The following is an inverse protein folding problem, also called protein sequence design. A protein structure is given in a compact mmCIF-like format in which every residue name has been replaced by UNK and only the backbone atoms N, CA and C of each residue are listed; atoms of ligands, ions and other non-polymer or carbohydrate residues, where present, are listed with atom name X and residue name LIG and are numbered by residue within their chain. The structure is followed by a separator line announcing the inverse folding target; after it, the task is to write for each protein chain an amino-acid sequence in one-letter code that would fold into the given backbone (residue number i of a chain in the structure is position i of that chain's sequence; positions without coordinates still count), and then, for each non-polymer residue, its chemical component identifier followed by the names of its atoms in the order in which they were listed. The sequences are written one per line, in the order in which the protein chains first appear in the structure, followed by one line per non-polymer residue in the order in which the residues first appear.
data_IF_608142207517
#
_entry.id   IF_608142207517
#
_cell.length_a   1.000
_cell.length_b   1.000
_cell.length_c   1.000
_cell.angle_alpha   90.00
_cell.angle_beta   90.00
_cell.angle_gamma   90.00
#
_symmetry.space_group_name_H-M   'P 1'
#
loop_
_entity.id
_entity.type
_entity.pdbx_description
1 polymer ?
#
# COMPACT_ATOMS: atom_id res chain seq x y z
N UNK A 1 -8.42 25.12 8.85
CA UNK A 1 -9.41 25.77 7.89
C UNK A 1 -9.23 24.05 6.75
N UNK A 2 -9.92 23.43 6.27
CA UNK A 2 -9.71 21.92 5.58
C UNK A 2 -11.26 22.26 4.36
N UNK A 3 -11.43 23.85 3.77
CA UNK A 3 -12.47 23.51 2.88
C UNK A 3 -11.51 23.65 1.55
N UNK A 4 -11.67 22.44 0.74
CA UNK A 4 -10.87 22.33 -0.24
C UNK A 4 -10.98 23.72 -1.46
N UNK A 5 -10.33 24.60 -1.16
CA UNK A 5 -10.06 25.50 -2.03
C UNK A 5 -9.83 25.28 -3.48
N UNK A 6 -11.19 25.93 -3.72
CA UNK A 6 -11.39 25.27 -5.26
C UNK A 6 -10.06 26.92 -6.76
N UNK A 7 -9.70 25.77 -7.45
CA UNK A 7 -8.21 26.02 -7.99
C UNK A 7 -8.78 26.24 -9.26
N UNK A 8 -8.48 27.23 -10.24
CA UNK A 8 -8.96 27.09 -11.46
C UNK A 8 -7.23 26.82 -12.40
N UNK A 9 -7.11 25.47 -13.21
CA UNK A 9 -6.01 25.27 -13.37
C UNK A 9 -5.44 26.28 -14.59
N UNK A 10 -4.38 26.56 -15.62
CA UNK A 10 -3.88 27.12 -16.50
C UNK A 10 -3.85 25.65 -17.45
N UNK A 11 -4.39 26.36 -18.80
CA UNK A 11 -3.96 25.11 -20.06
C UNK A 11 -2.38 25.13 -20.38
N UNK A 12 -1.40 25.82 -19.67
CA UNK A 12 0.37 25.84 -19.40
C UNK A 12 0.52 24.49 -18.32
N UNK A 13 -0.42 24.79 -17.22
CA UNK A 13 0.46 24.10 -16.15
C UNK A 13 -0.58 22.73 -15.75
N UNK A 14 -2.15 22.85 -16.94
CA UNK A 14 -2.15 20.97 -17.64
C UNK A 14 -1.43 20.57 -18.36
N UNK A 15 -1.28 21.38 -19.77
CA UNK A 15 0.04 20.79 -20.00
C UNK A 15 1.44 20.70 -19.92
N UNK A 16 1.73 21.19 -18.71
CA UNK A 16 3.29 20.57 -18.07
C UNK A 16 3.20 19.66 -17.52
N UNK A 17 1.77 19.32 -16.96
CA UNK A 17 1.45 18.53 -15.50
C UNK A 17 1.29 16.91 -16.89
N UNK A 18 0.53 16.88 -17.86
CA UNK A 18 0.50 15.91 -18.62
C UNK A 18 1.63 15.26 -19.25
N UNK A 19 2.27 16.10 -19.78
CA UNK A 19 3.47 15.86 -20.69
C UNK A 19 4.76 15.11 -19.48
N UNK A 20 4.66 15.90 -18.22
CA UNK A 20 5.48 14.78 -17.18
C UNK A 20 4.99 13.83 -17.05
N UNK A 21 3.71 13.52 -16.64
CA UNK A 21 3.14 12.24 -16.21
C UNK A 21 3.27 10.93 -17.95
N UNK A 22 3.45 11.68 -18.61
CA UNK A 22 3.39 11.20 -20.47
C UNK A 22 4.81 10.54 -20.16
N UNK A 23 5.89 11.46 -20.15
CA UNK A 23 7.15 11.20 -19.88
C UNK A 23 6.93 9.81 -18.76
N UNK A 24 6.32 9.90 -18.08
CA UNK A 24 6.87 8.53 -17.33
C UNK A 24 6.35 7.56 -17.68
N UNK A 25 5.13 7.52 -18.24
CA UNK A 25 4.26 6.55 -19.20
C UNK A 25 5.39 5.93 -19.83
N UNK A 26 6.03 6.93 -21.31
CA UNK A 26 6.90 6.36 -22.23
C UNK A 26 8.26 5.93 -21.67
N UNK A 27 8.56 6.24 -20.51
CA UNK A 27 9.72 5.40 -19.89
C UNK A 27 9.66 3.66 -19.60
N UNK A 28 8.17 3.27 -19.47
CA UNK A 28 7.76 2.12 -18.89
C UNK A 28 7.32 1.36 -20.08
N UNK A 29 7.00 1.93 -21.38
CA UNK A 29 6.87 1.71 -22.57
C UNK A 29 8.37 1.02 -23.33
N UNK A 30 8.93 1.44 -22.93
CA UNK A 30 10.44 1.46 -23.70
C UNK A 30 11.28 0.17 -22.17
N UNK A 31 10.55 -0.21 -21.38
CA UNK A 31 11.30 -1.27 -20.13
C UNK A 31 11.13 -2.37 -21.10
N UNK A 32 11.76 -3.44 -20.99
CA UNK A 32 11.77 -4.78 -21.84
C UNK A 32 10.62 -5.59 -20.39
N UNK A 33 11.08 -5.42 -18.97
CA UNK A 33 10.42 -6.06 -18.20
C UNK A 33 8.58 -5.34 -18.24
N UNK A 34 8.22 -4.19 -19.20
CA UNK A 34 6.59 -3.73 -18.50
C UNK A 34 5.57 -4.73 -18.74
N UNK A 35 4.74 -4.68 -17.52
CA UNK A 35 3.47 -5.05 -17.10
C UNK A 35 2.40 -4.62 -17.73
N UNK A 36 1.94 -5.35 -18.32
CA UNK A 36 0.59 -5.06 -19.07
C UNK A 36 -0.23 -4.67 -18.24
N UNK A 37 -1.31 -3.59 -18.52
CA UNK A 37 -2.15 -2.88 -17.81
C UNK A 37 -1.86 -2.12 -16.54
N UNK A 38 -0.32 -2.00 -15.90
CA UNK A 38 0.67 -1.82 -14.46
C UNK A 38 0.58 -0.38 -14.79
N UNK A 39 -0.32 0.56 -15.76
CA UNK A 39 0.23 1.65 -16.71
C UNK A 39 -0.51 2.59 -15.49
N UNK A 40 -0.12 4.15 -15.19
CA UNK A 40 -0.52 5.38 -14.24
C UNK A 40 -1.19 5.68 -15.71
N UNK A 41 -2.25 6.12 -15.09
CA UNK A 41 -3.17 7.38 -15.91
C UNK A 41 -3.99 8.51 -14.78
N UNK A 42 -4.50 9.83 -15.81
CA UNK A 42 -4.82 10.77 -15.12
C UNK A 42 -6.47 11.22 -15.68
N UNK A 43 -6.99 11.52 -14.67
CA UNK A 43 -8.35 12.30 -14.88
C UNK A 43 -8.29 13.61 -14.68
N UNK A 44 -8.46 14.72 -15.53
CA UNK A 44 -7.71 16.15 -15.40
C UNK A 44 -8.93 16.47 -16.02
N UNK A 45 -9.51 17.73 -15.65
CA UNK A 45 -11.04 18.69 -15.96
C UNK A 45 -10.11 19.52 -17.00
N UNK A 46 -11.04 20.20 -18.04
CA UNK A 46 -10.65 20.39 -18.90
C UNK A 46 -10.01 21.67 -18.07
N UNK A 47 -9.09 23.05 -18.85
CA UNK A 47 -8.42 24.06 -19.11
C UNK A 47 -9.39 25.52 -17.90
N UNK A 48 -9.55 25.83 -17.42
CA UNK A 48 -10.38 26.51 -16.53
C UNK A 48 -11.65 26.45 -16.35
N UNK A 49 -11.79 25.07 -15.87
CA UNK A 49 -12.66 24.45 -14.86
C UNK A 49 -11.92 24.76 -13.27
N UNK A 50 -12.95 24.72 -12.62
CA UNK A 50 -12.01 24.92 -11.08
C UNK A 50 -12.35 23.68 -10.93
N UNK A 51 -11.47 23.44 -9.88
CA UNK A 51 -11.09 22.00 -9.41
C UNK A 51 -10.68 22.44 -7.87
N UNK A 52 -11.31 20.94 -6.97
CA UNK A 52 -11.10 20.92 -5.71
C UNK A 52 -9.53 20.81 -5.49
N UNK A 53 -8.80 20.21 -6.21
CA UNK A 53 -7.41 19.79 -5.88
C UNK A 53 -7.15 18.66 -6.88
N UNK A 54 -6.29 18.28 -6.40
CA UNK A 54 -6.01 16.76 -7.10
C UNK A 54 -5.48 15.47 -6.26
N UNK A 55 -6.21 14.32 -6.43
CA UNK A 55 -6.52 13.70 -5.20
C UNK A 55 -4.99 12.05 -6.26
N UNK A 56 -3.98 12.41 -5.80
CA UNK A 56 -2.91 10.82 -6.32
C UNK A 56 -3.49 9.70 -5.41
N UNK A 57 -3.29 8.70 -6.11
CA UNK A 57 -4.12 7.64 -5.68
C UNK A 57 -3.21 6.24 -6.08
N UNK A 58 -2.79 5.26 -4.83
CA UNK A 58 -1.86 4.07 -4.64
C UNK A 58 -2.52 2.71 -4.48
N UNK A 59 -2.52 1.91 -5.60
CA UNK A 59 -2.83 0.06 -5.49
C UNK A 59 -2.72 -0.52 -4.40
N UNK A 60 -3.18 -1.44 -3.91
CA UNK A 60 -2.41 -3.03 -3.19
C UNK A 60 -1.32 -3.42 -3.57
N UNK A 61 -0.78 -4.48 -2.96
CA UNK A 61 0.60 -4.82 -3.30
C UNK A 61 0.01 -5.64 -4.74
N UNK A 62 -0.79 -6.87 -5.08
CA UNK A 62 -0.68 -7.58 -6.50
C UNK A 62 -1.58 -6.77 -7.23
N UNK A 63 -1.81 -5.40 -7.11
CA UNK A 63 -2.74 -5.35 -8.12
C UNK A 63 -2.04 -3.96 -9.28
N UNK A 64 -2.80 -3.44 -9.59
CA UNK A 64 -2.23 -2.66 -10.67
C UNK A 64 -3.09 -1.28 -10.58
N UNK A 65 -2.79 0.11 -11.22
CA UNK A 65 -3.59 1.22 -10.86
C UNK A 65 -5.03 0.95 -10.93
N UNK A 66 -5.31 0.40 -12.28
CA UNK A 66 -6.93 0.50 -12.03
C UNK A 66 -7.64 -0.06 -10.76
N UNK A 67 -7.06 -0.80 -9.72
CA UNK A 67 -7.96 -1.18 -8.83
C UNK A 67 -9.07 -0.06 -8.16
N UNK A 68 -8.44 0.69 -8.06
CA UNK A 68 -9.66 1.50 -7.18
C UNK A 68 -10.22 2.57 -7.99
N UNK A 69 -10.23 2.62 -9.78
CA UNK A 69 -11.07 3.00 -10.94
C UNK A 69 -12.18 3.91 -10.46
N UNK A 70 -13.24 3.11 -9.50
CA UNK A 70 -14.26 3.47 -9.25
C UNK A 70 -14.74 4.71 -8.40
N UNK A 71 -13.83 4.62 -7.33
CA UNK A 71 -13.15 6.05 -6.56
C UNK A 71 -12.46 6.80 -7.26
N UNK A 72 -11.70 6.75 -8.16
CA UNK A 72 -11.45 7.80 -9.34
C UNK A 72 -12.42 8.46 -9.86
N UNK A 73 -13.00 8.01 -10.40
CA UNK A 73 -14.29 8.45 -11.48
C UNK A 73 -14.94 8.82 -10.71
N UNK A 74 -15.68 8.73 -9.45
CA UNK A 74 -16.65 9.33 -8.71
C UNK A 74 -15.62 10.79 -8.13
N UNK A 75 -14.61 10.75 -7.53
CA UNK A 75 -13.85 11.91 -7.55
C UNK A 75 -13.31 12.90 -8.42
N UNK A 76 -13.34 12.15 -9.68
CA UNK A 76 -13.31 12.81 -10.87
C UNK A 76 -14.47 13.85 -11.10
N UNK A 77 -15.60 12.98 -11.66
CA UNK A 77 -17.29 13.64 -10.95
C UNK A 77 -17.61 14.70 -10.60
N UNK A 78 -17.00 14.22 -9.52
CA UNK A 78 -17.27 15.34 -7.90
C UNK A 78 -15.85 16.77 -7.82
N UNK A 79 -15.12 17.01 -8.85
CA UNK A 79 -14.40 18.00 -9.44
C UNK A 79 -13.33 17.95 -8.82
N UNK A 80 -12.65 16.80 -8.29
CA UNK A 80 -11.37 16.58 -7.87
C UNK A 80 -10.62 16.14 -9.66
N UNK A 81 -9.33 16.96 -9.65
CA UNK A 81 -8.44 15.67 -10.62
C UNK A 81 -7.98 14.82 -9.70
N UNK A 82 -7.56 13.93 -10.87
CA UNK A 82 -7.34 12.16 -10.22
C UNK A 82 -5.78 12.21 -10.69
N UNK A 83 -4.80 11.37 -10.25
CA UNK A 83 -3.60 11.11 -10.70
C UNK A 83 -3.51 9.72 -10.18
N UNK A 84 -3.57 8.25 -10.92
CA UNK A 84 -3.73 7.15 -10.31
C UNK A 84 -1.89 6.66 -10.69
N UNK A 85 -1.54 6.52 -10.00
CA UNK A 85 -0.23 6.24 -9.95
C UNK A 85 0.19 4.64 -9.90
N UNK A 86 1.33 4.48 -9.96
CA UNK A 86 2.12 2.95 -9.34
C UNK A 86 2.40 3.18 -8.10
N UNK A 87 2.66 1.74 -7.61
CA UNK A 87 3.74 1.43 -6.53
C UNK A 87 5.01 1.33 -7.17
N UNK A 88 5.84 1.49 -6.19
CA UNK A 88 7.70 1.54 -6.99
C UNK A 88 7.56 0.19 -7.13
N UNK A 89 8.11 -0.23 -8.97
CA UNK A 89 8.35 -1.66 -9.48
C UNK A 89 7.02 -1.94 -9.77
N UNK A 90 5.91 -1.82 -9.50
CA UNK A 90 5.10 -2.40 -10.08
C UNK A 90 4.64 -2.39 -11.45
N UNK A 91 4.88 -1.48 -12.08
CA UNK A 91 4.87 -1.38 -13.53
C UNK A 91 5.46 -2.40 -14.12
N UNK A 92 6.22 -2.73 -13.66
CA UNK A 92 7.54 -4.31 -14.13
C UNK A 92 7.21 -5.41 -13.52
N UNK A 93 6.66 -6.36 -14.68
CA UNK A 93 7.53 -8.07 -14.26
C UNK A 93 8.60 -8.23 -13.83
N UNK A 94 8.59 -9.69 -13.55
CA UNK A 94 9.58 -10.36 -12.81
C UNK A 94 9.65 -9.42 -10.97
N UNK A 95 8.55 -9.67 -10.65
CA UNK A 95 9.16 -9.22 -9.22
C UNK A 95 10.50 -9.42 -8.09
N UNK A 96 11.24 -10.52 -8.75
CA UNK A 96 12.37 -10.53 -8.21
C UNK A 96 13.37 -10.24 -8.81
N UNK A 97 13.27 -9.28 -10.04
CA UNK A 97 14.10 -8.58 -10.03
C UNK A 97 13.75 -6.77 -9.71
N UNK A 98 12.57 -6.71 -9.93
CA UNK A 98 12.29 -5.47 -10.17
C UNK A 98 11.31 -4.18 -8.82
N UNK A 99 10.66 -5.58 -8.01
CA UNK A 99 9.95 -4.60 -7.20
C UNK A 99 10.62 -4.52 -5.74
N UNK A 100 10.41 -3.75 -5.06
CA UNK A 100 11.20 -3.71 -3.45
C UNK A 100 11.52 -4.84 -2.57
N UNK A 101 12.53 -5.19 -2.24
CA UNK A 101 12.99 -6.48 -1.39
C UNK A 101 13.76 -5.84 -0.71
N UNK A 102 13.96 -7.14 0.47
CA UNK A 102 15.09 -6.97 1.69
C UNK A 102 15.53 -8.70 1.56
N UNK A 103 16.53 -8.32 1.30
CA UNK A 103 17.31 -9.45 0.55
C UNK A 103 18.93 -9.68 1.63
N UNK A 104 19.03 -11.27 2.32
CA UNK A 104 20.43 -10.96 2.94
C UNK A 104 21.52 -11.13 2.02
N UNK A 105 22.76 -10.60 2.64
CA UNK A 105 23.49 -10.32 1.71
C UNK A 105 24.32 -11.64 1.46
N UNK A 106 25.21 -11.77 0.09
CA UNK A 106 25.79 -13.48 0.38
C UNK A 106 26.65 -13.53 1.31
N UNK A 107 26.67 -13.10 2.06
CA UNK A 107 28.12 -13.59 3.35
C UNK A 107 26.76 -14.35 4.40
N UNK A 108 25.87 -14.21 4.25
CA UNK A 108 25.20 -14.56 5.35
C UNK A 108 23.97 -15.59 4.11
N UNK A 109 23.50 -14.95 3.30
CA UNK A 109 22.49 -16.07 2.51
C UNK A 109 23.16 -17.40 1.73
N UNK A 110 24.48 -17.50 1.33
CA UNK A 110 25.07 -18.29 0.74
C UNK A 110 25.24 -19.55 1.93
N UNK A 111 26.13 -19.51 3.23
CA UNK A 111 25.90 -20.50 3.76
C UNK A 111 24.67 -20.94 4.44
N UNK A 112 23.43 -20.52 4.42
CA UNK A 112 22.59 -20.08 4.80
C UNK A 112 21.49 -21.49 3.70
N UNK A 113 21.60 -20.75 2.46
CA UNK A 113 21.70 -21.96 1.14
C UNK A 113 22.11 -22.73 1.07
N UNK A 114 22.98 -22.99 1.32
CA UNK A 114 24.15 -24.17 1.21
C UNK A 114 23.38 -25.20 2.12
N UNK A 115 23.65 -25.25 3.82
CA UNK A 115 22.26 -25.81 4.59
C UNK A 115 21.50 -26.21 4.05
N UNK A 116 20.38 -25.37 3.38
CA UNK A 116 19.14 -25.64 3.29
C UNK A 116 19.14 -26.86 1.92
N UNK A 117 20.24 -26.39 1.19
CA UNK A 117 20.20 -27.31 -0.09
C UNK A 117 20.54 -28.64 0.64
N UNK A 118 21.42 -29.08 1.78
CA UNK A 118 21.80 -30.20 2.33
C UNK A 118 20.82 -31.04 3.31
N UNK A 119 19.50 -29.79 3.66
CA UNK A 119 18.60 -30.83 4.27
C UNK A 119 17.58 -31.14 3.81
N UNK A 120 17.45 -32.23 3.70
CA UNK A 120 16.05 -33.38 2.91
C UNK A 120 14.88 -33.19 3.34
N UNK A 121 14.42 -32.62 4.68
CA UNK A 121 12.85 -32.61 4.59
C UNK A 121 12.50 -30.93 4.11
N UNK A 122 13.52 -30.10 4.21
CA UNK A 122 13.30 -29.14 3.98
C UNK A 122 13.72 -28.80 2.10
N UNK A 123 14.37 -29.47 1.45
CA UNK A 123 14.29 -29.75 0.52
C UNK A 123 12.66 -30.44 -0.72
N UNK A 124 12.81 -31.58 0.39
CA UNK A 124 10.91 -32.27 -0.22
C UNK A 124 10.10 -31.20 -0.07
N UNK A 125 10.02 -30.55 1.04
CA UNK A 125 9.03 -29.05 1.34
C UNK A 125 9.22 -28.49 0.87
N UNK A 126 9.78 -27.51 0.19
CA UNK A 126 10.13 -26.59 -0.98
C UNK A 126 9.60 -27.41 -2.58
N UNK A 127 10.35 -28.42 -2.67
CA UNK A 127 10.11 -29.23 -4.02
C UNK A 127 8.47 -29.30 -3.82
N UNK A 128 7.55 -30.11 -2.79
CA UNK A 128 6.52 -30.65 -2.81
C UNK A 128 5.51 -29.00 -2.98
N UNK A 129 5.71 -28.03 -2.15
CA UNK A 129 5.35 -27.01 -2.41
C UNK A 129 5.63 -25.84 -3.55
N UNK A 130 6.53 -26.30 -4.32
CA UNK A 130 6.50 -25.67 -5.21
C UNK A 130 5.84 -26.46 -6.74
N UNK A 131 5.44 -27.79 -6.49
CA UNK A 131 4.77 -28.23 -7.35
C UNK A 131 3.10 -28.27 -7.35
N UNK A 132 2.25 -27.40 -5.96
CA UNK A 132 1.44 -27.75 -5.40
C UNK A 132 0.36 -25.86 -6.09
N UNK A 133 0.18 -25.81 -7.23
CA UNK A 133 -0.44 -24.98 -8.02
C UNK A 133 -1.34 -24.22 -7.41
N UNK A 134 -2.07 -24.70 -6.34
CA UNK A 134 -3.17 -24.23 -5.55
C UNK A 134 -2.57 -23.93 -4.11
N UNK A 135 -1.44 -24.09 -3.68
CA UNK A 135 -0.81 -23.91 -2.37
C UNK A 135 -0.29 -22.23 -2.91
N UNK A 136 -0.97 -21.05 -2.39
CA UNK A 136 -0.02 -20.09 -2.69
C UNK A 136 0.85 -19.47 -1.81
N UNK A 137 0.54 -20.18 -0.20
CA UNK A 137 1.56 -20.12 0.75
C UNK A 137 1.27 -21.36 1.82
N UNK A 138 2.73 -21.24 2.82
CA UNK A 138 2.41 -22.37 3.29
C UNK A 138 1.46 -21.92 4.46
N UNK A 139 0.61 -23.21 4.99
CA UNK A 139 -0.21 -23.09 6.41
C UNK A 139 0.67 -22.82 7.72
N UNK A 140 -0.05 -22.13 8.80
CA UNK A 140 0.51 -21.42 10.08
C UNK A 140 0.68 -22.64 10.76
N UNK A 141 0.92 -23.97 10.46
CA UNK A 141 1.62 -24.81 11.51
C UNK A 141 2.75 -25.23 10.29
N UNK A 142 2.35 -25.08 8.95
CA UNK A 142 3.89 -25.13 8.57
C UNK A 142 4.71 -24.20 8.49
N UNK A 143 4.14 -22.91 8.96
CA UNK A 143 5.40 -22.37 9.03
C UNK A 143 6.10 -21.86 10.24
N UNK A 144 5.23 -22.19 11.32
CA UNK A 144 5.96 -22.30 12.66
C UNK A 144 7.26 -24.03 12.39
N UNK A 145 6.87 -24.81 11.85
CA UNK A 145 7.81 -25.61 11.50
C UNK A 145 8.81 -25.78 10.55
N UNK A 146 8.73 -24.57 9.94
CA UNK A 146 9.71 -24.38 8.55
C UNK A 146 10.69 -22.98 9.47
N UNK A 147 10.11 -22.13 10.12
CA UNK A 147 11.25 -21.35 11.37
C UNK A 147 12.11 -22.06 12.07
N UNK A 148 11.42 -23.11 12.84
CA UNK A 148 12.20 -23.87 14.18
C UNK A 148 13.28 -24.69 13.23
N UNK A 149 12.92 -25.16 11.72
CA UNK A 149 13.72 -25.97 11.53
C UNK A 149 15.06 -25.15 10.79
N UNK A 150 14.60 -24.13 10.29
CA UNK A 150 15.76 -22.77 9.93
C UNK A 150 16.47 -22.33 11.01
N UNK A 151 15.77 -21.92 12.42
CA UNK A 151 16.58 -21.58 13.35
C UNK A 151 17.48 -23.01 13.80
N UNK A 152 17.25 -24.03 13.62
CA UNK A 152 18.41 -25.18 13.84
C UNK A 152 19.29 -25.21 12.59
N UNK A 153 18.95 -24.58 11.87
CA UNK A 153 20.20 -25.42 10.81
C UNK A 153 21.10 -23.91 11.01
N UNK A 154 20.48 -22.71 11.42
CA UNK A 154 21.43 -21.76 11.28
C UNK A 154 20.66 -20.59 12.41
N UNK A 155 21.69 -20.72 13.91
CA UNK A 155 21.02 -20.08 15.27
C UNK A 155 21.48 -18.74 14.78
N UNK A 156 22.09 -18.44 14.47
CA UNK A 156 22.33 -16.82 13.67
C UNK A 156 21.08 -16.17 13.19
N UNK A 157 20.15 -16.87 12.55
CA UNK A 157 19.14 -16.57 11.80
C UNK A 157 18.17 -15.63 13.24
N UNK A 158 18.36 -15.84 14.65
CA UNK A 158 17.74 -15.28 15.66
C UNK A 158 18.21 -13.62 15.80
N UNK A 159 19.26 -13.27 15.14
CA UNK A 159 20.07 -12.14 15.44
C UNK A 159 20.00 -11.60 14.34
N UNK A 160 19.65 -12.36 13.36
CA UNK A 160 18.98 -11.62 11.61
C UNK A 160 17.36 -11.53 11.93
N UNK A 161 16.95 -12.32 12.30
CA UNK A 161 15.50 -12.04 12.39
C UNK A 161 15.10 -10.63 13.54
N UNK A 162 16.24 -10.13 14.46
CA UNK A 162 16.27 -9.59 15.61
C UNK A 162 16.39 -7.92 15.12
N UNK A 163 17.72 -7.98 14.04
CA UNK A 163 17.79 -6.77 13.28
C UNK A 163 16.71 -6.64 12.04
N UNK A 164 15.83 -7.46 11.46
CA UNK A 164 14.62 -7.04 10.29
C UNK A 164 13.45 -6.53 11.31
N UNK A 165 13.14 -7.19 12.49
CA UNK A 165 12.01 -6.86 12.81
C UNK A 165 11.89 -5.44 13.80
N UNK A 166 12.89 -5.09 13.97
CA UNK A 166 12.94 -3.85 14.82
C UNK A 166 13.64 -2.87 14.30
N UNK A 167 12.47 -1.95 13.72
CA UNK A 167 12.64 -0.23 12.79
C UNK A 167 13.94 0.18 12.89
N UNK A 168 14.28 0.57 13.77
CA UNK A 168 15.57 1.52 14.20
C UNK A 168 17.02 0.25 14.65
N UNK A 169 16.92 -1.12 14.35
CA UNK A 169 18.05 -1.64 14.48
C UNK A 169 19.04 -1.36 13.40
N UNK A 170 20.57 -1.21 14.37
CA UNK A 170 22.09 -0.74 13.47
C UNK A 170 22.43 -1.86 12.62
N UNK A 171 22.50 -3.33 12.93
CA UNK A 171 22.48 -4.21 12.42
C UNK A 171 21.54 -4.67 11.41
N UNK A 172 20.32 -3.83 10.46
CA UNK A 172 19.52 -3.95 9.54
C UNK A 172 20.79 -4.05 8.29
N UNK A 173 21.40 -3.24 8.45
CA UNK A 173 22.35 -2.66 7.10
C UNK A 173 23.66 -3.66 7.64
N UNK A 174 23.43 -4.40 8.45
CA UNK A 174 25.14 -5.17 8.26
C UNK A 174 24.53 -6.50 7.62
N UNK A 175 22.90 -7.11 7.76
CA UNK A 175 22.61 -8.72 7.37
C UNK A 175 21.74 -8.22 6.14
N UNK A 176 21.77 -6.66 5.88
CA UNK A 176 20.71 -6.65 4.44
C UNK A 176 20.51 -6.28 3.22
N UNK A 177 20.27 -6.35 2.32
CA UNK A 177 20.38 -5.04 0.99
C UNK A 177 18.94 -5.18 1.20
N UNK A 178 18.36 -3.71 1.00
CA UNK A 178 17.32 -3.48 0.79
C UNK A 178 16.76 -2.19 -0.25
N UNK A 179 15.65 -2.40 -0.95
CA UNK A 179 14.95 -1.28 -1.96
C UNK A 179 13.58 -0.82 -1.13
N UNK A 180 13.25 -1.30 0.49
CA UNK A 180 11.90 -0.96 0.76
C UNK A 180 11.71 0.77 0.25
N UNK A 181 12.98 1.75 0.89
CA UNK A 181 13.23 3.02 0.57
C UNK A 181 12.60 3.62 -0.86
N UNK A 182 12.70 2.72 -1.96
CA UNK A 182 11.85 3.08 -3.20
C UNK A 182 10.91 3.28 -2.93
N UNK A 183 9.60 2.74 -2.51
CA UNK A 183 8.29 2.88 -2.02
C UNK A 183 8.17 4.78 -1.97
N UNK A 184 9.14 5.02 -1.18
CA UNK A 184 8.88 6.67 -1.00
C UNK A 184 9.16 7.49 -1.69
N UNK A 185 10.87 6.98 -2.53
CA UNK A 185 11.35 7.84 -3.69
C UNK A 185 10.47 7.82 -4.53
N UNK A 186 9.87 7.02 -5.11
CA UNK A 186 9.09 6.57 -6.29
C UNK A 186 7.60 7.57 -5.98
N UNK A 187 7.17 7.37 -5.21
CA UNK A 187 6.00 7.93 -4.97
C UNK A 187 5.86 9.75 -4.93
N UNK A 188 7.71 10.17 -4.29
CA UNK A 188 7.88 11.92 -4.28
C UNK A 188 7.88 11.79 -5.94
N UNK A 189 9.22 11.29 -6.61
CA UNK A 189 9.28 11.65 -8.43
C UNK A 189 7.42 11.72 -8.76
N UNK A 190 6.85 10.87 -8.23
CA UNK A 190 5.50 10.86 -9.28
C UNK A 190 4.60 11.98 -8.48
N UNK A 191 4.79 12.39 -7.28
CA UNK A 191 4.15 13.80 -6.89
C UNK A 191 5.19 15.06 -7.47
N UNK A 192 6.39 14.92 -8.13
CA UNK A 192 6.75 16.13 -8.73
C UNK A 192 6.25 16.08 -9.82
N UNK A 193 5.74 14.79 -10.40
CA UNK A 193 4.86 15.19 -12.33
C UNK A 193 3.96 15.94 -11.88
N UNK A 194 3.22 16.04 -10.89
CA UNK A 194 1.99 17.16 -10.58
C UNK A 194 2.75 18.34 -9.99
N UNK A 195 3.97 18.77 -10.19
CA UNK A 195 4.78 20.17 -9.94
C UNK A 195 3.81 21.50 -10.41
N UNK A 196 3.75 21.67 -11.51
CA UNK A 196 2.67 22.65 -12.20
C UNK A 196 1.10 22.86 -11.89
N UNK A 197 0.52 21.58 -11.25
CA UNK A 197 -0.93 21.40 -10.96
C UNK A 197 -1.02 22.21 -9.83
N UNK A 198 -1.94 23.64 -9.75
CA UNK A 198 -2.18 24.24 -8.80
C UNK A 198 -3.10 23.51 -7.90
N UNK A 199 -3.17 23.94 -6.70
CA UNK A 199 -4.40 23.91 -5.53
C UNK A 199 -3.21 22.54 -4.89
N UNK A 200 -4.61 21.53 -3.51
CA UNK A 200 -3.94 21.12 -2.91
C UNK A 200 -3.80 19.72 -3.69
N UNK A 201 -3.04 18.85 -2.89
CA UNK A 201 -3.05 17.79 -3.68
C UNK A 201 -3.44 16.60 -1.98
N UNK A 202 -4.15 16.01 -2.27
CA UNK A 202 -4.25 14.70 -1.68
C UNK A 202 -3.75 13.45 -2.25
N UNK A 203 -3.52 12.36 -0.81
CA UNK A 203 -3.33 10.91 -1.13
C UNK A 203 -4.00 10.28 -0.96
N UNK A 204 -4.41 8.88 -1.68
CA UNK A 204 -5.37 7.45 -1.16
C UNK A 204 -4.38 7.00 -1.76
N UNK A 205 -5.13 5.80 -0.87
CA UNK A 205 -4.16 4.44 -1.03
C UNK A 205 -4.93 3.39 -0.49
N UNK A 206 -5.09 2.08 -1.42
CA UNK A 206 -5.59 0.83 -0.09
C UNK A 206 -3.90 0.04 0.22
N UNK A 207 -4.09 -0.80 1.08
CA UNK A 207 -2.72 -1.88 1.44
C UNK A 207 -0.95 -0.82 1.35
N UNK A 208 -0.52 -1.67 1.01
CA UNK A 208 0.71 -0.88 0.67
C UNK A 208 0.50 0.54 0.06
N UNK A 209 -0.18 0.73 -0.56
CA UNK A 209 -0.94 2.41 -1.68
C UNK A 209 -0.87 3.03 0.08
N UNK A 210 -1.58 2.87 0.63
CA UNK A 210 -2.33 3.31 2.12
C UNK A 210 -0.89 3.59 2.33
N UNK A 211 0.19 2.79 2.86
CA UNK A 211 1.21 2.84 3.64
C UNK A 211 2.44 4.06 2.80
N UNK A 212 1.93 3.95 1.53
CA UNK A 212 2.82 5.14 0.54
C UNK A 212 2.23 6.41 0.48
N UNK A 213 0.91 6.41 0.45
CA UNK A 213 -0.13 7.52 0.82
C UNK A 213 0.40 8.19 2.00
N UNK A 214 0.42 7.61 3.17
CA UNK A 214 0.99 7.93 4.49
C UNK A 214 2.20 8.33 4.58
N UNK A 215 2.80 7.89 4.05
CA UNK A 215 5.00 7.93 3.81
C UNK A 215 4.87 9.50 3.15
N UNK A 216 4.42 9.40 1.96
CA UNK A 216 4.29 10.70 0.94
C UNK A 216 3.93 11.65 1.42
N UNK A 217 2.68 11.84 2.31
CA UNK A 217 2.26 12.50 2.90
C UNK A 217 2.84 13.33 4.35
N UNK A 218 3.26 12.32 5.09
CA UNK A 218 4.24 12.82 5.84
C UNK A 218 5.85 13.21 5.64
N UNK A 219 6.10 13.24 4.70
CA UNK A 219 7.45 13.68 3.77
C UNK A 219 7.98 14.98 2.65
N UNK A 220 6.30 15.28 2.58
CA UNK A 220 5.87 16.51 2.10
C UNK A 220 4.76 17.30 2.50
N UNK A 221 4.25 17.51 3.75
CA UNK A 221 3.59 18.65 4.39
C UNK A 221 3.20 19.42 4.42
N UNK A 222 4.43 19.74 3.49
CA UNK A 222 4.50 21.57 2.22
C UNK A 222 3.24 21.61 1.48
N UNK A 223 3.09 20.23 0.73
CA UNK A 223 2.35 19.84 -0.20
C UNK A 223 1.12 19.28 -0.34
N UNK A 224 0.92 17.79 0.42
CA UNK A 224 -0.28 16.89 0.55
C UNK A 224 -1.40 17.89 1.80
N UNK A 225 -1.85 18.00 1.57
CA UNK A 225 -2.91 18.34 2.41
C UNK A 225 -4.44 17.38 3.08
N UNK A 226 -4.04 16.37 2.83
CA UNK A 226 -5.08 15.01 3.35
C UNK A 226 -4.51 13.78 2.57
N UNK A 227 -4.96 12.85 3.81
CA UNK A 227 -4.20 11.96 3.14
C UNK A 227 -5.91 11.00 3.74
N UNK A 228 -6.34 9.91 2.65
CA UNK A 228 -7.01 8.29 3.13
C UNK A 228 -6.33 7.18 3.20
N UNK A 229 -6.41 6.21 3.90
CA UNK A 229 -5.54 5.10 3.42
C UNK A 229 -6.66 3.85 4.30
N UNK A 230 -6.60 3.10 3.60
CA UNK A 230 -7.94 2.17 3.48
C UNK A 230 -6.96 0.67 3.98
N UNK A 231 -6.68 0.27 4.90
CA UNK A 231 -6.30 -1.37 5.52
C UNK A 231 -4.69 -0.74 5.22
N UNK A 232 -3.61 0.21 5.50
CA UNK A 232 -2.31 0.41 5.51
C UNK A 232 -1.97 -0.56 5.58
N UNK A 233 -0.75 -1.51 5.43
CA UNK A 233 -0.12 -2.29 5.56
C UNK A 233 1.66 -1.68 6.22
N UNK A 234 1.22 -1.01 7.33
CA UNK A 234 1.90 -0.65 8.48
C UNK A 234 3.15 -2.13 8.97
N UNK A 235 2.86 -2.87 8.82
CA UNK A 235 2.80 -4.02 9.78
C UNK A 235 2.18 -5.58 9.20
N UNK A 236 2.93 -6.69 8.53
CA UNK A 236 2.04 -7.93 8.20
C UNK A 236 1.50 -8.15 9.90
N UNK A 237 0.32 -8.76 9.19
CA UNK A 237 -0.82 -9.33 10.40
C UNK A 237 -0.30 -10.38 10.73
N UNK A 238 -0.75 -11.01 11.64
CA UNK A 238 -0.58 -12.12 12.79
C UNK A 238 1.00 -12.32 13.00
N UNK A 239 1.51 -12.24 14.61
CA UNK A 239 3.42 -12.29 14.49
C UNK A 239 3.99 -13.58 13.89
N UNK A 240 3.32 -14.68 13.72
CA UNK A 240 4.04 -15.70 13.53
C UNK A 240 4.07 -15.71 12.46
N UNK A 241 3.09 -14.80 11.50
CA UNK A 241 3.32 -15.29 9.73
C UNK A 241 4.32 -13.94 9.56
N UNK A 242 4.15 -12.95 10.00
CA UNK A 242 5.35 -11.75 10.31
C UNK A 242 6.62 -12.38 10.62
N UNK A 243 6.73 -13.40 11.58
CA UNK A 243 8.37 -13.75 11.56
C UNK A 243 9.01 -14.75 10.31
N UNK A 244 7.69 -15.24 10.16
CA UNK A 244 7.95 -16.28 8.91
C UNK A 244 8.65 -15.25 7.70
N UNK A 245 7.59 -14.53 7.38
CA UNK A 245 7.77 -13.48 6.47
C UNK A 245 9.32 -12.94 6.52
N UNK A 246 9.48 -12.57 7.23
CA UNK A 246 10.93 -11.82 7.81
C UNK A 246 12.05 -12.88 7.50
N UNK A 247 11.82 -14.17 8.16
CA UNK A 247 12.99 -15.33 8.05
C UNK A 247 13.13 -15.98 6.64
N UNK A 248 12.02 -16.25 5.87
CA UNK A 248 11.84 -16.88 4.39
C UNK A 248 12.52 -15.73 4.02
N UNK A 249 11.97 -14.55 3.61
CA UNK A 249 11.92 -13.35 2.76
C UNK A 249 13.22 -13.60 2.27
N UNK A 250 14.06 -13.82 2.85
CA UNK A 250 15.50 -13.22 2.38
C UNK A 250 15.87 -14.74 1.65
N UNK A 251 15.14 -15.84 1.72
CA UNK A 251 15.67 -17.46 1.23
C UNK A 251 15.44 -17.51 -0.22
N UNK A 252 15.16 -16.42 -0.94
CA UNK A 252 14.41 -16.72 -2.35
C UNK A 252 12.92 -17.57 -2.53
N UNK A 253 12.68 -17.70 -1.18
CA UNK A 253 10.67 -18.98 -1.45
C UNK A 253 9.73 -17.48 -2.29
N UNK A 254 9.47 -18.25 -3.24
CA UNK A 254 8.23 -17.09 -3.69
C UNK A 254 7.09 -17.73 -3.39
N UNK A 255 6.23 -16.54 -3.08
CA UNK A 255 4.73 -17.21 -3.04
C UNK A 255 3.91 -16.47 -4.36
N UNK A 256 2.93 -16.62 -4.29
CA UNK A 256 1.77 -16.03 -4.89
C UNK A 256 1.12 -15.14 -4.31
N UNK A 257 0.76 -13.71 -4.91
CA UNK A 257 -0.21 -13.15 -4.96
C UNK A 257 -1.60 -13.30 -5.22
N UNK A 258 -2.58 -12.02 -5.05
CA UNK A 258 -3.99 -12.15 -5.52
C UNK A 258 -4.36 -12.03 -7.17
N UNK A 259 -3.33 -11.82 -7.32
CA UNK A 259 -3.07 -11.72 -8.95
C UNK A 259 -2.65 -13.50 -9.00
N UNK A 260 -3.26 -14.78 -9.16
CA UNK A 260 -2.97 -15.95 -9.53
C UNK A 260 -1.62 -15.89 -10.37
N UNK A 261 -1.57 -15.07 -11.40
CA UNK A 261 -0.21 -14.91 -12.08
C UNK A 261 1.21 -14.46 -11.45
N UNK A 262 0.58 -13.55 -10.47
CA UNK A 262 2.17 -13.03 -10.14
C UNK A 262 2.41 -14.22 -8.80
N UNK A 263 4.02 -14.24 -9.33
CA UNK A 263 4.61 -14.81 -8.32
C UNK A 263 5.34 -14.18 -7.59
N UNK A 264 5.98 -13.87 -6.47
CA UNK A 264 6.92 -13.29 -5.77
C UNK A 264 7.61 -13.15 -5.04
N UNK A 265 9.24 -13.30 -4.63
CA UNK A 265 9.61 -13.65 -3.46
C UNK A 265 9.06 -13.13 -2.56
N UNK A 266 9.65 -13.67 -1.25
CA UNK A 266 8.80 -13.13 0.16
C UNK A 266 9.40 -11.76 0.54
N UNK A 267 10.69 -11.76 0.24
CA UNK A 267 11.67 -10.92 0.02
C UNK A 267 10.69 -9.61 -0.28
N UNK A 268 9.68 -9.31 -1.03
CA UNK A 268 9.13 -8.27 -1.60
C UNK A 268 7.93 -7.98 -0.33
N UNK A 269 7.27 -8.50 0.50
CA UNK A 269 6.20 -8.49 1.30
C UNK A 269 7.51 -8.05 3.04
N UNK A 270 8.32 -8.84 3.06
CA UNK A 270 9.34 -7.91 3.58
C UNK A 270 9.83 -6.97 3.70
N UNK A 271 9.88 -5.98 2.31
CA UNK A 271 10.07 -4.76 1.93
C UNK A 271 9.01 -3.79 2.56
N UNK A 272 7.92 -4.37 2.41
CA UNK A 272 6.25 -3.73 2.87
C UNK A 272 6.40 -3.69 4.04
N UNK A 273 6.68 -4.61 4.91
CA UNK A 273 6.84 -4.63 6.01
C UNK A 273 7.72 -3.69 6.82
N UNK A 274 9.07 -3.37 6.20
CA UNK A 274 10.23 -2.49 6.62
C UNK A 274 9.75 -1.16 6.23
N UNK A 275 8.94 -0.97 5.42
CA UNK A 275 8.40 0.66 5.21
C UNK A 275 7.99 0.64 5.49
N UNK A 276 6.74 0.44 6.03
CA UNK A 276 5.69 0.62 6.84
C UNK A 276 6.02 1.02 8.47
N UNK A 277 6.47 -0.29 8.73
CA UNK A 277 7.32 0.04 10.25
C UNK A 277 8.31 0.96 10.31
N UNK A 278 9.58 1.33 9.72
CA UNK A 278 10.55 2.20 9.85
C UNK A 278 10.59 3.68 9.28
N UNK A 279 9.75 3.44 8.37
CA UNK A 279 9.58 4.79 7.49
C UNK A 279 8.39 5.59 7.82
N UNK A 280 7.30 4.74 7.31
CA UNK A 280 5.89 5.69 7.62
C UNK A 280 5.21 5.68 9.43
N UNK A 281 6.02 4.57 10.41
CA UNK A 281 5.97 4.85 11.57
C UNK A 281 6.85 5.49 12.07
N UNK A 282 8.07 5.99 11.50
CA UNK A 282 8.64 7.18 11.93
C UNK A 282 8.97 7.76 12.94
N UNK A 283 9.24 8.29 14.55
CA UNK A 283 8.82 9.37 14.76
C UNK A 283 8.70 10.54 14.55
N UNK A 284 9.64 10.77 12.98
CA UNK A 284 9.57 12.05 12.22
C UNK A 284 8.04 12.35 11.43
N UNK A 285 7.65 10.45 10.78
CA UNK A 285 6.31 10.60 10.17
C UNK A 285 5.36 10.68 10.72
N UNK A 286 5.54 10.23 12.31
CA UNK A 286 4.22 10.77 13.13
C UNK A 286 4.14 12.12 13.27
N UNK A 287 5.06 12.54 13.56
CA UNK A 287 5.25 14.27 13.65
C UNK A 287 4.57 14.61 12.68
N UNK A 288 4.98 14.45 11.62
CA UNK A 288 4.36 15.50 10.52
C UNK A 288 3.02 14.89 9.82
N UNK A 289 2.57 13.57 10.63
CA UNK A 289 0.96 13.38 10.10
C UNK A 289 0.19 13.79 11.33
N UNK A 290 0.57 14.33 12.54
CA UNK A 290 0.61 15.22 13.43
C UNK A 290 -0.72 16.48 13.01
N UNK A 291 -0.11 17.10 11.86
CA UNK A 291 -0.34 18.23 11.36
C UNK A 291 -1.33 17.97 9.84
N UNK A 292 -1.64 17.17 9.37
CA UNK A 292 -2.34 16.32 8.41
C UNK A 292 -3.98 15.80 8.29
N UNK A 293 -4.88 16.06 7.81
CA UNK A 293 -5.80 15.70 8.44
C UNK A 293 -5.82 13.96 7.73
N UNK A 294 -5.79 12.93 8.66
CA UNK A 294 -5.28 11.84 7.92
C UNK A 294 -6.94 10.80 8.45
N UNK A 295 -7.19 10.17 7.65
CA UNK A 295 -8.88 9.52 7.31
C UNK A 295 -8.23 8.11 7.20
N UNK A 296 -8.13 7.40 8.21
CA UNK A 296 -7.73 5.30 7.74
C UNK A 296 -9.16 4.97 8.44
N UNK A 297 -9.39 4.06 7.27
CA UNK A 297 -10.52 2.91 7.40
C UNK A 297 -9.64 1.84 7.76
N UNK A 298 -10.30 0.49 8.71
CA UNK A 298 -9.99 -0.80 8.80
C UNK A 298 -11.16 -1.86 8.87
N UNK A 299 -10.87 -2.82 8.63
CA UNK A 299 -11.60 -4.21 8.66
C UNK A 299 -11.48 -5.26 9.84
N UNK A 300 -12.18 -5.72 10.60
CA UNK A 300 -12.16 -7.19 11.26
C UNK A 300 -11.46 -8.21 10.57
N UNK A 301 -12.12 -8.37 9.46
CA UNK A 301 -11.97 -9.60 8.01
C UNK A 301 -10.17 -9.12 7.75
N UNK A 302 -9.27 -8.92 8.51
CA UNK A 302 -8.46 -8.16 7.52
C UNK A 302 -7.35 -9.54 7.71
N UNK A 303 -6.73 -9.80 6.96
CA UNK A 303 -5.52 -10.46 6.35
C UNK A 303 -3.92 -10.76 6.48
N UNK A 304 -4.09 -9.16 5.60
CA UNK A 304 -2.68 -8.82 5.47
C UNK A 304 -2.06 -7.97 6.32
N UNK A 305 -2.89 -7.30 6.93
CA UNK A 305 -2.65 -5.52 7.70
C UNK A 305 -2.75 -5.84 8.80
N UNK A 306 -1.50 -5.64 10.25
CA UNK A 306 -2.19 -5.90 11.53
C UNK A 306 -3.22 -4.33 12.11
N UNK A 307 -3.92 -5.03 12.40
CA UNK A 307 -5.05 -4.55 13.25
C UNK A 307 -4.76 -3.27 14.17
N UNK A 308 -3.90 -3.87 15.12
CA UNK A 308 -3.48 -2.93 16.59
C UNK A 308 -2.43 -2.25 16.16
N UNK A 309 -1.65 -2.78 15.31
CA UNK A 309 -0.67 -1.61 14.77
C UNK A 309 -0.95 -0.45 14.07
N UNK A 310 -2.06 -1.03 13.22
CA UNK A 310 -2.73 0.49 12.81
C UNK A 310 -3.55 1.72 13.62
N UNK A 311 -4.13 0.91 14.66
CA UNK A 311 -4.94 1.54 15.81
C UNK A 311 -4.25 2.28 16.10
N UNK A 312 -2.73 1.57 16.83
CA UNK A 312 -1.95 2.10 17.95
C UNK A 312 -1.49 3.62 17.19
N UNK A 313 -0.98 3.33 15.83
CA UNK A 313 -0.51 4.02 14.78
C UNK A 313 -1.59 5.19 14.67
N UNK A 314 -2.99 5.31 15.11
CA UNK A 314 -3.44 6.18 14.41
C UNK A 314 -3.72 6.94 15.52
N UNK A 315 -3.14 6.36 17.12
CA UNK A 315 -3.87 7.32 18.50
C UNK A 315 -2.08 7.79 17.92
N UNK A 316 -1.28 7.49 17.40
CA UNK A 316 0.07 7.86 17.85
C UNK A 316 0.35 9.27 16.72
N UNK A 317 -0.72 9.19 15.37
CA UNK A 317 -0.72 10.67 14.94
C UNK A 317 -2.22 11.62 15.02
N UNK A 318 -3.18 11.22 16.08
CA UNK A 318 -3.99 11.71 16.47
C UNK A 318 -3.78 12.82 17.54
N UNK A 319 -3.66 14.14 17.07
CA UNK A 319 -3.81 15.32 18.18
C UNK A 319 -5.07 16.26 18.38
N UNK A 320 -4.90 17.24 19.39
CA UNK A 320 -6.12 17.47 19.23
C UNK A 320 -6.43 19.13 18.11
N UNK A 321 -5.43 19.22 17.00
CA UNK A 321 -5.41 19.99 15.84
C UNK A 321 -5.56 19.72 14.76
N UNK A 322 -5.78 18.28 14.58
CA UNK A 322 -6.20 17.31 13.40
C UNK A 322 -7.24 16.60 13.46
N UNK A 323 -8.09 16.64 12.46
CA UNK A 323 -9.28 16.06 11.74
C UNK A 323 -9.23 15.05 11.65
N UNK A 324 -8.56 14.05 12.54
CA UNK A 324 -8.30 12.59 11.83
C UNK A 324 -9.57 11.80 12.06
N UNK A 325 -9.98 11.00 11.16
CA UNK A 325 -10.73 10.03 11.24
C UNK A 325 -10.94 8.83 10.90
N UNK A 326 -11.33 7.65 11.69
CA UNK A 326 -10.79 6.44 11.92
C UNK A 326 -12.34 5.68 11.96
N UNK A 327 -12.47 5.25 11.17
CA UNK A 327 -13.24 4.11 11.47
C UNK A 327 -13.05 2.20 10.97
N UNK A 328 -13.63 1.54 12.11
CA UNK A 328 -13.60 -0.22 11.46
C UNK A 328 -14.47 -0.69 11.23
N UNK A 329 -14.83 -1.37 10.13
CA UNK A 329 -15.78 -2.56 9.95
C UNK A 329 -15.94 -3.45 10.68
N UNK A 330 -16.76 -3.84 11.46
CA UNK A 330 -16.93 -5.00 12.40
C UNK A 330 -16.62 -6.59 11.56
N UNK A 331 -16.47 -7.61 12.15
CA UNK A 331 -16.31 -8.82 11.52
C UNK A 331 -18.12 -8.92 10.66
N UNK A 332 -18.75 -8.94 11.76
CA UNK A 332 -20.31 -9.19 10.90
C UNK A 332 -20.30 -8.24 9.55
N UNK A 333 -19.93 -7.35 9.50
CA UNK A 333 -19.85 -6.02 8.20
C UNK A 333 -19.20 -7.30 6.35
N UNK A 334 -18.83 -8.01 6.60
CA UNK A 334 -18.17 -8.98 6.01
C UNK A 334 -17.86 -8.19 5.11
N UNK A 335 -16.83 -6.98 5.49
CA UNK A 335 -15.84 -6.36 4.43
C UNK A 335 -14.59 -6.67 4.10
N UNK A 336 -13.86 -7.23 3.24
CA UNK A 336 -12.57 -7.92 3.44
C UNK A 336 -11.36 -6.55 2.76
N UNK A 337 -10.16 -7.33 3.09
CA UNK A 337 -9.14 -6.27 2.94
C UNK A 337 -9.04 -5.41 1.62
N UNK A 338 -9.40 -5.53 0.15
CA UNK A 338 -9.28 -5.19 -0.74
C UNK A 338 -10.51 -4.52 -0.56
N UNK A 339 -10.82 -3.57 0.34
CA UNK A 339 -12.92 -2.89 1.00
C UNK A 339 -13.03 -1.90 -0.88
N UNK A 340 -12.00 -1.46 -1.41
CA UNK A 340 -12.63 -0.20 -2.22
C UNK A 340 -13.43 -0.76 -3.42
N UNK A 341 -13.01 -1.52 -4.37
CA UNK A 341 -13.82 -1.89 -5.12
C UNK A 341 -14.52 -2.92 -5.02
N UNK A 342 -16.21 -2.87 -5.04
CA UNK A 342 -17.13 -3.75 -5.43
C UNK A 342 -17.21 -4.80 -5.79
N UNK A 343 -16.33 -5.05 -6.79
CA UNK A 343 -16.05 -6.48 -7.69
C UNK A 343 -15.13 -7.36 -7.04
N UNK A 344 -14.04 -6.56 -6.11
CA UNK A 344 -13.41 -7.73 -5.27
C UNK A 344 -13.75 -8.64 -4.95
N UNK A 345 -13.63 -9.49 -4.45
CA UNK A 345 -13.79 -10.68 -3.83
C UNK A 345 -12.90 -11.27 -3.03
N UNK A 346 -12.83 -10.78 -2.12
CA UNK A 346 -11.40 -12.03 -1.14
C UNK A 346 -12.04 -12.48 0.09
N UNK A 347 -12.19 -13.37 0.28
CA UNK A 347 -12.17 -14.69 1.39
C UNK A 347 -13.64 -15.01 1.33
N UNK A 348 -14.24 -15.12 0.43
CA UNK A 348 -15.69 -15.31 -0.17
C UNK A 348 -16.67 -14.12 0.31
N UNK A 349 -16.17 -12.90 0.40
CA UNK A 349 -16.40 -11.53 0.97
C UNK A 349 -16.27 -10.55 0.21
N UNK A 350 -17.15 -9.27 0.38
CA UNK A 350 -17.32 -8.06 -1.18
C UNK A 350 -17.87 -6.94 0.16
N UNK A 351 -17.18 -5.86 0.11
CA UNK A 351 -17.77 -4.50 0.60
C UNK A 351 -19.34 -4.19 -0.09
N UNK A 352 -20.05 -4.55 0.72
CA UNK A 352 -21.53 -4.23 0.56
C UNK A 352 -21.91 -2.23 0.60
N UNK A 353 -20.63 -1.43 1.33
CA UNK A 353 -20.82 -0.67 1.65
C UNK A 353 -19.81 0.48 0.82
N UNK A 354 -19.82 -0.01 0.63
CA UNK A 354 -18.39 0.85 -0.95
C UNK A 354 -18.90 2.09 -1.20
N UNK A 355 -20.50 1.89 -1.79
CA UNK A 355 -20.71 3.77 -1.72
C UNK A 355 -20.65 4.43 -0.37
N UNK A 356 -21.23 4.19 0.18
CA UNK A 356 -20.76 5.04 1.50
C UNK A 356 -19.67 5.53 1.93
N UNK A 357 -18.28 4.61 1.94
CA UNK A 357 -17.17 4.80 1.48
C UNK A 357 -16.46 5.67 0.70
N UNK A 358 -17.17 5.43 -0.35
CA UNK A 358 -16.58 6.78 -1.19
C UNK A 358 -17.13 8.25 -1.13
N UNK A 359 -18.53 8.26 -0.57
CA UNK A 359 -19.01 9.34 0.16
C UNK A 359 -18.31 10.04 1.32
N UNK A 360 -18.18 9.38 1.86
CA UNK A 360 -17.34 9.56 2.94
C UNK A 360 -15.51 10.11 2.83
N UNK A 361 -14.86 9.39 1.75
CA UNK A 361 -14.19 9.76 1.21
C UNK A 361 -13.85 10.89 0.95
N UNK A 362 -14.86 11.47 0.00
CA UNK A 362 -15.02 12.52 -0.43
C UNK A 362 -15.20 13.80 -0.05
N UNK A 363 -16.55 13.46 1.58
CA UNK A 363 -16.89 14.45 2.53
C UNK A 363 -15.44 14.88 3.34
N UNK A 364 -14.52 14.15 3.51
CA UNK A 364 -13.25 13.57 4.05
C UNK A 364 -12.31 14.77 3.13
N UNK A 365 -12.22 14.86 1.80
CA UNK A 365 -11.38 15.38 1.25
C UNK A 365 -11.83 16.75 1.00
N UNK A 366 -13.45 17.21 1.55
CA UNK A 366 -13.89 18.48 0.90
C UNK A 366 -14.26 19.31 2.59
N UNK A 367 -14.45 18.46 3.06
CA UNK A 367 -14.90 18.82 4.71
C UNK A 367 -13.87 19.18 6.02
N UNK A 368 -13.27 18.15 5.47
CA UNK A 368 -12.24 17.18 6.64
C UNK A 368 -13.30 16.52 7.48
N UNK A 369 -14.15 15.94 7.51
CA UNK A 369 -14.46 15.53 8.20
C UNK A 369 -15.78 13.59 7.62
N UNK A 370 -15.48 13.03 8.60
CA UNK A 370 -16.75 11.80 7.97
C UNK A 370 -18.41 11.69 9.01
N UNK A 371 -19.11 11.12 8.64
CA UNK A 371 -19.88 11.00 8.86
C UNK A 371 -19.97 9.37 9.54
N UNK A 372 -19.75 8.75 10.48
CA UNK A 372 -19.51 7.58 10.74
C UNK A 372 -20.59 6.31 10.81
N UNK A 373 -21.78 7.02 11.28
CA UNK A 373 -23.09 6.35 10.66
C UNK A 373 -23.36 6.21 9.08
N UNK A 374 -22.98 6.82 8.28
CA UNK A 374 -22.79 6.48 6.90
C UNK A 374 -21.96 5.53 6.48
N UNK A 375 -20.84 5.25 7.40
CA UNK A 375 -19.52 4.20 6.74
C UNK A 375 -20.12 2.81 6.59
N UNK A 376 -21.29 2.71 7.68
CA UNK A 376 -22.02 0.91 7.77
C UNK A 376 -23.70 1.12 6.86
N UNK A 377 -24.21 2.19 6.20
CA UNK A 377 -25.19 2.64 5.64
C UNK A 377 -25.23 1.95 4.34
N UNK A 378 -26.05 1.05 3.95
CA UNK A 378 -26.14 0.49 1.92
C UNK A 378 -26.64 1.70 1.77
N UNK A 379 -27.98 2.68 2.40
CA UNK A 379 -28.20 3.89 1.69
C UNK A 379 -26.99 4.57 1.64
N UNK A 380 -27.53 5.53 0.62
CA UNK A 380 -26.68 6.78 0.08
C UNK A 380 -26.88 7.84 1.31
N UNK A 381 -26.14 8.73 1.36
CA UNK A 381 -25.98 10.29 1.37
C UNK A 381 -26.80 11.04 1.04
N UNK A 382 -28.02 11.61 1.55
CA UNK A 382 -28.13 12.57 0.64
C UNK A 382 -27.80 14.42 0.32
N UNK A 383 -26.88 14.28 1.10
CA UNK A 383 -25.98 15.85 1.64
C UNK A 383 -24.36 15.84 0.97
N UNK A 384 -24.35 14.23 0.21
CA UNK A 384 -22.84 14.45 -0.88
C UNK A 384 -23.50 13.56 -1.99
N UNK A 385 -22.86 14.07 -2.91
CA UNK A 385 -23.06 13.44 -4.28
C UNK A 385 -23.63 12.08 -4.29
N UNK A 386 -24.14 11.45 -5.37
CA UNK A 386 -24.45 9.98 -5.34
C UNK A 386 -23.51 9.53 -6.10
N UNK A 387 -23.29 8.29 -5.40
CA UNK A 387 -22.62 7.10 -6.19
C UNK A 387 -22.91 6.25 -7.05
N UNK A 388 -22.94 6.31 -8.59
CA UNK A 388 -23.54 5.29 -9.68
C UNK A 388 -23.38 4.12 -9.43
N UNK A 389 -24.25 3.28 -9.62
CA UNK A 389 -24.77 1.66 -9.53
C UNK A 389 -23.12 1.08 -9.85
N UNK A 390 -22.63 0.24 -9.56
CA UNK A 390 -21.36 -0.69 -10.05
C UNK A 390 -22.26 -1.49 -11.41
N UNK A 391 -22.67 -1.49 -12.73
CA UNK A 391 -22.95 -1.78 -13.51
C UNK A 391 -21.67 -3.01 -13.91
#
# INVERSE_FOLDING_TARGET
MNVAAVTTPALEQINQTKRAIEHHIQSIDRHPDRREGAYPYYLFHEPGQPIRGTVMMFHGFSAKPHQMWRLADYLFQNGFNVYQSTIAGHVLTNPAKNWCQVDLKPPYADPLREKLRRDPILQDFFKNFATHPDAARPGFIQQIALMARLVALEPRSLDIMNAIESPNNPDFDHYFTSSHLHYLTDAKARLEDLHAMPGAIYTVGLSVGGAVALGLAASRPDRVKGVVAYAPLLRIHGKERRQYVNLAGPLDISESGWDANLRFPVGALTAVDRFGSSVVMSPSAVRSLQTIPTFMVLTENEDAADIDTNKRFFQDISSERNRNAFYLYLLKDQVPHPMVDPTEVSQNMSNHFWQSLYQETFRFLTEGRVNMDNMGSLSQAQDVPPVANAN
#
